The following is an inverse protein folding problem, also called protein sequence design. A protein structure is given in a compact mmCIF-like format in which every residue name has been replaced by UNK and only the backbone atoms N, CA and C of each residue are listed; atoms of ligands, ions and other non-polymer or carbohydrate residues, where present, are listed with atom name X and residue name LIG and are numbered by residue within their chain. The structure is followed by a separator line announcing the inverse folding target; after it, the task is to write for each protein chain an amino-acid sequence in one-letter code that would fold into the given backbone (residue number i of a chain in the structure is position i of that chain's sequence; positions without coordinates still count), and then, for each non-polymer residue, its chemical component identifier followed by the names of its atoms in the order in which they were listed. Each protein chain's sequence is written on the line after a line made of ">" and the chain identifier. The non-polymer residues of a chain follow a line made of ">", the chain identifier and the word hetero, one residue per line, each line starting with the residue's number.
data_IF_700316040857
#
_entry.id   IF_700316040857
#
_cell.length_a   1.000
_cell.length_b   1.000
_cell.length_c   1.000
_cell.angle_alpha   90.00
_cell.angle_beta   90.00
_cell.angle_gamma   90.00
#
_symmetry.space_group_name_H-M   'P 1'
#
loop_
_entity.id
_entity.type
_entity.pdbx_description
1 polymer ?
#
# COMPACT_ATOMS: atom_id res chain seq x y z
N UNK A 1 7.47 15.49 -6.67
CA UNK A 1 7.07 14.57 -5.95
C UNK A 1 7.14 15.20 -4.35
N UNK A 2 6.26 14.76 -3.69
CA UNK A 2 5.79 15.31 -2.33
C UNK A 2 6.14 14.14 -1.55
N UNK A 3 7.13 14.28 -0.04
CA UNK A 3 6.93 13.07 1.15
C UNK A 3 4.96 12.78 1.03
N UNK A 4 4.69 11.68 1.55
CA UNK A 4 3.57 11.90 1.84
C UNK A 4 3.40 11.55 3.85
N UNK A 5 4.70 11.13 3.98
CA UNK A 5 5.56 10.41 5.04
C UNK A 5 6.46 10.81 5.51
N UNK A 6 6.52 11.23 6.51
CA UNK A 6 8.18 11.25 7.26
C UNK A 6 9.11 10.26 7.02
N UNK A 7 10.51 10.49 6.87
CA UNK A 7 11.49 9.67 6.68
C UNK A 7 11.91 9.39 7.82
N UNK A 8 12.16 8.46 8.71
CA UNK A 8 12.92 8.18 9.54
C UNK A 8 14.39 6.78 9.88
N UNK A 9 15.19 7.37 10.60
CA UNK A 9 16.26 6.50 10.69
C UNK A 9 16.02 5.24 11.30
N UNK A 10 17.12 4.28 11.40
CA UNK A 10 16.59 2.86 12.33
C UNK A 10 16.53 3.77 13.83
N UNK A 11 17.31 4.44 14.21
CA UNK A 11 17.36 5.21 15.51
C UNK A 11 15.54 6.18 16.01
N UNK A 12 15.05 6.32 14.97
CA UNK A 12 13.64 6.97 14.79
C UNK A 12 14.13 8.31 14.77
N UNK A 13 15.01 8.84 14.21
CA UNK A 13 15.46 9.89 14.10
C UNK A 13 14.54 10.86 12.90
N UNK A 14 13.49 11.89 12.67
CA UNK A 14 13.50 12.13 11.56
C UNK A 14 14.46 12.78 10.35
N UNK A 15 14.33 12.19 9.60
CA UNK A 15 15.07 12.92 8.29
C UNK A 15 14.83 13.68 7.45
N UNK A 16 13.63 13.12 6.95
CA UNK A 16 13.00 14.22 5.98
C UNK A 16 11.24 13.96 6.82
N UNK A 17 10.68 15.55 6.75
CA UNK A 17 9.45 15.90 7.09
C UNK A 17 8.32 15.75 6.18
N UNK A 18 7.20 15.11 6.79
CA UNK A 18 6.19 14.86 5.61
C UNK A 18 5.91 16.24 4.76
N UNK A 19 5.53 16.48 3.76
CA UNK A 19 5.57 17.56 2.74
C UNK A 19 6.49 18.31 2.25
N UNK A 20 7.78 17.23 2.41
CA UNK A 20 9.34 17.69 2.21
C UNK A 20 8.79 17.47 0.40
N UNK A 21 9.11 17.64 -0.50
CA UNK A 21 9.57 18.02 -2.20
C UNK A 21 10.83 17.39 -2.55
N UNK A 22 10.57 16.02 -2.56
CA UNK A 22 11.64 15.14 -3.76
C UNK A 22 12.61 15.95 -4.75
N UNK A 23 13.60 16.44 -4.20
CA UNK A 23 14.54 16.61 -5.29
C UNK A 23 15.45 15.84 -5.72
N UNK A 24 16.16 15.97 -7.25
CA UNK A 24 16.72 14.71 -7.41
C UNK A 24 18.00 14.82 -6.63
N UNK A 25 18.42 15.68 -6.18
CA UNK A 25 19.57 15.59 -5.32
C UNK A 25 19.69 15.15 -3.56
N UNK A 26 17.91 15.27 -3.17
CA UNK A 26 17.89 14.55 -2.07
C UNK A 26 17.44 13.81 -2.21
N UNK A 27 17.19 12.57 -3.90
CA UNK A 27 17.26 11.41 -3.73
C UNK A 27 18.52 10.46 -3.77
N UNK A 28 19.54 11.48 -4.45
CA UNK A 28 20.58 10.91 -4.26
C UNK A 28 21.16 10.68 -3.01
N UNK A 29 20.72 11.52 -1.95
CA UNK A 29 21.33 11.35 -0.83
C UNK A 29 20.31 10.49 0.15
N UNK A 30 19.33 10.47 -0.36
CA UNK A 30 18.64 9.24 0.63
C UNK A 30 19.09 7.66 0.10
N UNK A 31 19.50 7.68 -1.15
CA UNK A 31 19.96 6.62 -1.75
C UNK A 31 21.09 5.71 -1.07
N UNK A 32 21.86 6.54 -0.79
CA UNK A 32 23.16 6.97 0.02
C UNK A 32 23.45 6.58 1.71
N UNK A 33 22.26 6.86 1.90
CA UNK A 33 21.57 6.38 3.36
C UNK A 33 20.71 5.22 3.06
N UNK A 34 21.18 4.09 2.22
CA UNK A 34 20.22 3.15 2.10
C UNK A 34 18.62 3.08 2.39
N UNK A 35 18.07 4.10 2.30
CA UNK A 35 16.39 4.27 2.24
C UNK A 35 15.90 3.68 0.94
N UNK A 36 15.30 2.02 0.73
CA UNK A 36 14.93 1.68 -0.66
C UNK A 36 13.30 2.48 -0.78
N UNK A 37 12.63 2.19 0.15
CA UNK A 37 11.36 2.92 -0.31
C UNK A 37 10.86 3.76 0.41
N UNK A 38 10.27 5.18 -0.84
CA UNK A 38 9.59 6.45 0.17
C UNK A 38 7.65 6.25 0.22
N UNK A 39 7.14 6.71 0.68
CA UNK A 39 5.70 7.43 0.76
C UNK A 39 5.62 8.72 -0.05
N UNK A 40 5.21 8.73 -1.35
CA UNK A 40 4.63 10.12 -1.68
C UNK A 40 3.35 10.53 -2.30
N UNK A 41 2.70 11.69 -1.96
CA UNK A 41 1.57 12.09 -2.31
C UNK A 41 1.90 12.44 -3.72
N UNK A 42 1.08 11.62 -4.21
CA UNK A 42 0.02 11.60 -5.88
C UNK A 42 -0.39 10.55 -6.18
N UNK A 43 -0.45 9.73 -7.62
CA UNK A 43 -1.28 8.64 -7.67
C UNK A 43 -0.06 7.74 -7.64
N UNK A 44 -0.31 6.74 -7.15
CA UNK A 44 0.12 5.35 -6.91
C UNK A 44 0.29 5.31 -8.63
N UNK A 45 1.37 4.72 -8.62
CA UNK A 45 2.31 4.35 -10.07
C UNK A 45 1.95 2.70 -9.90
N UNK A 46 1.44 2.15 -10.98
CA UNK A 46 1.08 0.69 -10.88
C UNK A 46 2.31 0.47 -10.83
N UNK A 47 2.95 -0.56 -10.04
CA UNK A 47 4.61 -1.21 -10.09
C UNK A 47 4.36 -3.09 -11.08
N UNK A 48 5.27 -2.89 -11.27
CA UNK A 48 4.97 -4.17 -12.34
C UNK A 48 5.17 -5.04 -10.99
N UNK A 49 4.15 -6.00 -11.21
CA UNK A 49 3.62 -7.19 -10.33
C UNK A 49 2.47 -6.81 -9.68
N UNK A 50 2.33 -5.99 -9.38
CA UNK A 50 1.11 -5.09 -8.27
C UNK A 50 -0.05 -5.94 -9.27
N UNK A 51 -0.85 -6.41 -7.94
CA UNK A 51 -2.24 -7.36 -8.18
C UNK A 51 -3.15 -6.18 -8.27
N UNK A 52 -4.45 -6.38 -9.60
CA UNK A 52 -5.52 -5.44 -9.36
C UNK A 52 -6.53 -6.04 -8.47
N UNK A 53 -6.80 -5.13 -7.94
CA UNK A 53 -8.36 -4.92 -7.30
C UNK A 53 -9.02 -6.75 -7.67
N UNK A 54 -8.85 -7.29 -8.60
CA UNK A 54 -10.21 -8.23 -9.21
C UNK A 54 -9.25 -9.82 -9.19
N UNK A 55 -7.79 -9.48 -9.28
CA UNK A 55 -6.95 -10.65 -8.90
C UNK A 55 -6.61 -10.73 -7.29
N UNK A 56 -6.60 -9.98 -6.42
CA UNK A 56 -6.47 -10.22 -5.03
C UNK A 56 -8.11 -10.36 -4.68
N UNK A 57 -9.08 -10.21 -5.11
CA UNK A 57 -10.32 -10.81 -4.61
C UNK A 57 -10.65 -12.19 -5.41
N UNK A 58 -9.78 -12.44 -6.17
CA UNK A 58 -9.86 -13.89 -6.87
C UNK A 58 -9.00 -14.66 -5.70
N UNK A 59 -7.78 -14.13 -4.92
CA UNK A 59 -7.18 -15.05 -4.47
C UNK A 59 -7.72 -15.22 -3.25
N UNK A 60 -8.49 -14.27 -2.85
CA UNK A 60 -9.35 -14.79 -1.04
C UNK A 60 -10.50 -15.81 -1.68
N UNK A 61 -11.15 -15.57 -3.08
CA UNK A 61 -12.35 -16.93 -3.25
C UNK A 61 -11.57 -17.98 -3.41
N UNK A 62 -10.26 -18.01 -4.05
CA UNK A 62 -9.16 -19.95 -3.93
C UNK A 62 -9.16 -19.85 -2.48
N UNK A 63 -9.13 -18.88 -1.30
CA UNK A 63 -8.49 -19.22 -0.23
C UNK A 63 -9.68 -20.13 0.32
N UNK A 64 -10.90 -19.39 -0.11
CA UNK A 64 -12.04 -20.01 0.72
C UNK A 64 -12.71 -21.60 0.34
N UNK A 65 -12.54 -21.85 -1.23
CA UNK A 65 -12.62 -22.99 -1.88
C UNK A 65 -13.14 -23.97 -1.30
N UNK A 66 -12.38 -24.47 0.05
CA UNK A 66 -12.52 -25.65 0.52
C UNK A 66 -13.83 -25.49 2.09
N UNK A 67 -14.07 -24.64 2.10
CA UNK A 67 -14.76 -24.13 3.26
C UNK A 67 -16.17 -23.47 3.05
N UNK A 68 -16.66 -24.02 1.99
CA UNK A 68 -17.74 -23.21 1.21
C UNK A 68 -19.27 -23.56 1.67
N UNK A 69 -19.22 -24.56 2.40
CA UNK A 69 -20.08 -25.13 3.26
C UNK A 69 -20.36 -24.99 5.34
N UNK A 70 -18.98 -23.74 5.19
CA UNK A 70 -19.01 -23.80 6.85
C UNK A 70 -19.60 -21.94 6.67
N UNK A 71 -20.52 -21.44 7.14
CA UNK A 71 -21.41 -20.62 7.43
C UNK A 71 -20.80 -19.60 7.55
N UNK A 72 -20.40 -19.83 9.21
CA UNK A 72 -18.95 -18.62 9.91
C UNK A 72 -17.75 -18.14 8.81
N UNK A 73 -17.41 -19.02 7.97
CA UNK A 73 -16.24 -18.29 7.47
C UNK A 73 -16.22 -17.91 6.22
N UNK A 74 -17.72 -18.41 5.79
CA UNK A 74 -18.30 -17.58 4.04
C UNK A 74 -18.71 -16.01 4.43
N UNK A 75 -19.17 -16.05 5.96
CA UNK A 75 -19.24 -14.24 6.84
C UNK A 75 -17.82 -13.49 6.51
N UNK A 76 -17.02 -14.16 6.78
CA UNK A 76 -15.51 -13.63 7.04
C UNK A 76 -14.64 -13.18 5.80
N UNK A 77 -15.04 -14.76 5.04
CA UNK A 77 -14.44 -14.39 3.71
C UNK A 77 -14.96 -12.51 3.16
N UNK A 78 -16.53 -12.73 3.19
CA UNK A 78 -17.63 -11.46 2.46
C UNK A 78 -16.93 -10.16 3.23
N UNK A 79 -16.32 -9.97 4.21
CA UNK A 79 -15.84 -8.87 5.63
C UNK A 79 -14.60 -9.09 4.80
N UNK A 80 -13.62 -9.86 4.51
CA UNK A 80 -12.24 -9.41 4.17
C UNK A 80 -12.16 -8.83 2.35
N UNK A 81 -13.45 -9.25 2.06
CA UNK A 81 -13.18 -8.54 0.73
C UNK A 81 -14.05 -7.50 0.48
N UNK A 82 -14.98 -7.20 1.75
CA UNK A 82 -15.67 -5.77 1.49
C UNK A 82 -14.68 -5.10 2.11
N UNK A 83 -13.42 -5.17 3.07
CA UNK A 83 -13.01 -4.35 3.42
C UNK A 83 -11.29 -4.09 2.41
N UNK A 84 -11.04 -5.11 1.50
CA UNK A 84 -9.86 -5.01 0.68
C UNK A 84 -10.77 -3.73 -0.25
N UNK A 85 -11.99 -4.41 -0.55
CA UNK A 85 -12.53 -3.44 -1.96
C UNK A 85 -12.84 -2.21 -1.32
N UNK A 86 -13.24 -1.81 0.04
CA UNK A 86 -13.01 -0.11 0.90
C UNK A 86 -11.74 -0.12 1.25
N UNK A 87 -10.52 -0.49 0.69
CA UNK A 87 -9.03 0.04 1.49
C UNK A 87 -8.89 0.73 -0.19
N UNK A 88 -8.75 -0.25 -1.34
CA UNK A 88 -8.47 0.44 -2.77
C UNK A 88 -9.78 1.10 -2.95
N UNK A 89 -10.64 1.36 -2.62
CA UNK A 89 -11.54 2.28 -3.13
C UNK A 89 -11.69 4.07 -2.22
N UNK A 90 -10.94 3.68 -1.21
CA UNK A 90 -10.56 4.83 0.07
C UNK A 90 -9.04 5.42 -0.52
N UNK A 91 -8.20 4.32 -1.41
CA UNK A 91 -7.06 4.99 -1.51
C UNK A 91 -7.46 5.31 -3.51
N UNK A 92 -8.29 4.99 -4.27
CA UNK A 92 -9.39 5.96 -5.27
C UNK A 92 -10.08 7.05 -5.16
N UNK A 93 -10.77 7.13 -3.68
CA UNK A 93 -11.71 8.28 -3.62
C UNK A 93 -10.96 9.91 -2.09
N UNK A 94 -9.92 9.30 -2.25
CA UNK A 94 -8.37 10.32 -1.55
C UNK A 94 -7.89 10.83 -3.07
N UNK A 95 -8.12 10.39 -4.18
CA UNK A 95 -7.95 10.99 -5.38
C UNK A 95 -8.56 12.17 -5.48
#
# INVERSE_FOLDING_TARGET
>A
MILAKEILNPEGMVLCGAGTALTPALIERLIGMDIVDVTVEGHPVILEGEKTLQEELREIDARFQRVEDIAPLMYLKKRIQAKLAAARSTEAAAK
#
